data_IF_011613045592
#
_entry.id   IF_011613045592
#
_cell.length_a   1.000
_cell.length_b   1.000
_cell.length_c   1.000
_cell.angle_alpha   90.00
_cell.angle_beta   90.00
_cell.angle_gamma   90.00
#
_symmetry.space_group_name_H-M   'P 1'
#
loop_
_entity.id
_entity.type
_entity.pdbx_description
1 polymer ?
#
# COMPACT_ATOMS: atom_id res chain seq x y z
N UNK A 1 -1.35 6.19 0.79
CA UNK A 1 -2.99 6.01 -0.45
C UNK A 1 -2.41 4.71 -1.29
N UNK A 2 -2.38 3.85 -1.60
CA UNK A 2 -1.51 3.01 -2.77
C UNK A 2 -2.18 2.92 -3.82
N UNK A 3 -1.92 2.42 -4.92
CA UNK A 3 -2.91 1.77 -6.35
C UNK A 3 -1.86 0.67 -7.41
N UNK A 4 -3.02 -0.30 -7.25
CA UNK A 4 -3.03 -1.54 -8.30
C UNK A 4 -3.02 -0.93 -9.67
N UNK A 5 -2.30 -1.13 -10.42
CA UNK A 5 -2.22 -0.80 -11.96
C UNK A 5 -2.19 -2.24 -12.29
N UNK A 6 -2.50 -2.39 -14.36
CA UNK A 6 -2.35 -3.15 -15.17
C UNK A 6 -1.85 -2.73 -16.38
N UNK A 7 -0.88 -2.38 -16.88
CA UNK A 7 -0.53 -1.93 -18.39
C UNK A 7 -0.63 -0.06 -17.54
N UNK A 8 -0.04 0.19 -16.54
CA UNK A 8 -0.50 1.73 -16.13
C UNK A 8 -1.48 2.27 -16.26
N UNK A 9 -2.68 1.35 -16.28
CA UNK A 9 -4.21 2.35 -16.03
C UNK A 9 -4.45 1.48 -14.22
N UNK A 10 -5.03 2.48 -13.32
CA UNK A 10 -5.45 2.29 -12.05
C UNK A 10 -6.38 1.02 -12.46
N UNK A 11 -6.24 0.22 -11.29
CA UNK A 11 -7.24 -0.87 -11.45
C UNK A 11 -8.25 -1.05 -10.25
N UNK A 12 -7.29 -0.47 -8.87
CA UNK A 12 -7.70 -0.03 -7.68
C UNK A 12 -7.01 1.30 -6.80
N UNK A 13 -7.99 1.71 -6.23
CA UNK A 13 -7.40 2.44 -4.82
C UNK A 13 -7.21 1.46 -3.81
N UNK A 14 -5.92 1.64 -3.22
CA UNK A 14 -5.93 0.92 -1.58
C UNK A 14 -5.40 2.12 -0.56
N UNK A 15 -6.39 2.27 0.63
CA UNK A 15 -6.27 2.64 1.71
C UNK A 15 -5.44 1.79 2.39
N UNK A 16 -4.91 2.28 3.11
CA UNK A 16 -3.87 1.28 4.46
C UNK A 16 -3.91 2.04 5.36
N UNK A 17 -3.63 1.55 6.60
CA UNK A 17 -3.56 2.09 8.24
C UNK A 17 -2.07 1.88 8.05
N UNK A 18 -0.88 3.32 8.63
CA UNK A 18 0.42 3.04 8.26
C UNK A 18 0.65 2.72 9.67
N UNK A 19 -0.31 2.65 10.62
CA UNK A 19 0.41 1.65 12.26
C UNK A 19 0.24 0.25 11.94
N UNK A 20 -1.06 -0.06 11.90
CA UNK A 20 -1.51 -1.18 11.72
C UNK A 20 -0.84 -2.19 10.37
N UNK A 21 -0.95 -1.33 9.40
CA UNK A 21 -0.51 -1.86 7.91
C UNK A 21 -1.71 -2.51 7.84
N UNK A 22 -2.48 -2.52 8.18
CA UNK A 22 -4.01 -2.91 7.68
C UNK A 22 -4.47 -2.16 6.62
N UNK A 23 -5.61 -3.11 5.82
CA UNK A 23 -6.28 -2.26 4.40
C UNK A 23 -7.32 -2.12 4.99
N UNK A 24 -8.09 -0.68 4.46
CA UNK A 24 -8.99 -0.32 5.45
C UNK A 24 -9.85 0.02 4.11
N UNK A 25 -9.61 0.34 2.99
CA UNK A 25 -10.31 0.18 1.56
C UNK A 25 -9.32 -0.61 0.56
N UNK A 26 -9.95 -0.85 -0.36
CA UNK A 26 -9.88 -1.60 -1.76
C UNK A 26 -10.98 -1.40 -2.88
N UNK A 27 -10.80 -0.32 -3.97
CA UNK A 27 -11.89 0.02 -4.53
C UNK A 27 -11.52 0.35 -5.75
N UNK A 28 -12.24 0.03 -7.10
CA UNK A 28 -11.88 0.05 -8.44
C UNK A 28 -12.73 1.50 -8.91
N UNK A 29 -13.30 1.39 -10.43
CA UNK A 29 -14.35 2.75 -10.56
C UNK A 29 -15.32 3.06 -10.04
N UNK A 30 -15.90 3.73 -9.80
CA UNK A 30 -17.36 3.69 -9.16
C UNK A 30 -16.73 3.31 -7.74
N UNK A 31 -16.20 3.07 -6.96
CA UNK A 31 -16.06 2.46 -5.71
C UNK A 31 -16.55 0.59 -6.07
N UNK A 32 -16.36 -0.25 -7.35
CA UNK A 32 -16.57 -1.07 -7.09
C UNK A 32 -15.56 -2.14 -6.67
N UNK A 33 -15.71 -3.22 -6.45
CA UNK A 33 -15.03 -4.61 -6.38
C UNK A 33 -14.53 -5.04 -7.22
N UNK A 34 -13.25 -5.09 -7.79
CA UNK A 34 -12.58 -5.93 -9.34
C UNK A 34 -12.48 -7.02 -8.91
N UNK A 35 -12.10 -8.18 -9.87
CA UNK A 35 -12.12 -9.03 -10.37
C UNK A 35 -11.10 -9.65 -9.62
N UNK A 36 -9.70 -8.64 -9.29
CA UNK A 36 -8.63 -9.00 -8.80
C UNK A 36 -8.55 -8.53 -7.10
N UNK A 37 -9.62 -8.35 -6.37
CA UNK A 37 -9.68 -7.66 -5.49
C UNK A 37 -9.03 -8.59 -4.60
N UNK A 38 -9.46 -9.84 -4.70
CA UNK A 38 -8.44 -10.51 -3.27
C UNK A 38 -6.89 -11.03 -4.02
N UNK A 39 -6.86 -10.68 -4.66
CA UNK A 39 -5.12 -11.01 -4.98
C UNK A 39 -4.43 -9.69 -4.48
N UNK A 40 -5.04 -8.28 -5.21
CA UNK A 40 -4.68 -7.45 -4.58
C UNK A 40 -4.16 -7.28 -2.99
N UNK A 41 -5.34 -7.54 -2.01
CA UNK A 41 -5.26 -7.51 -0.79
C UNK A 41 -4.55 -8.59 -0.03
N UNK A 42 -4.14 -9.55 -0.85
CA UNK A 42 -3.05 -10.46 -0.61
C UNK A 42 -1.90 -10.34 -1.16
N UNK A 43 -1.65 -9.86 -1.80
CA UNK A 43 -0.12 -9.08 -2.39
C UNK A 43 0.05 -8.17 -1.42
N UNK A 44 -0.84 -7.16 -0.94
CA UNK A 44 -0.38 -6.02 -0.09
C UNK A 44 -0.15 -6.43 1.01
N UNK A 45 -1.20 -7.12 2.15
CA UNK A 45 -0.73 -7.95 3.06
C UNK A 45 0.77 -8.80 3.08
N UNK A 46 0.91 -9.40 2.41
CA UNK A 46 2.46 -10.67 2.56
C UNK A 46 3.16 -9.31 2.11
N UNK A 47 3.26 -8.23 1.79
CA UNK A 47 5.01 -7.33 1.05
C UNK A 47 4.55 -6.12 2.26
N UNK A 48 3.59 -6.22 3.15
CA UNK A 48 2.98 -5.22 4.19
C UNK A 48 4.96 -4.47 4.86
N UNK A 49 5.35 -5.26 4.67
CA UNK A 49 6.89 -5.24 5.51
C UNK A 49 7.95 -4.77 4.39
N UNK A 50 7.80 -4.57 3.52
CA UNK A 50 8.34 -3.25 2.48
C UNK A 50 7.92 -1.84 2.23
N UNK A 51 6.73 -1.45 3.04
CA UNK A 51 6.10 -0.02 3.75
C UNK A 51 6.97 -0.16 4.48
N UNK A 52 7.20 -0.59 5.99
CA UNK A 52 7.87 -0.38 7.43
C UNK A 52 9.39 0.08 6.68
N UNK A 53 9.76 -0.72 5.96
CA UNK A 53 11.26 -0.67 5.30
C UNK A 53 11.47 0.64 4.36
N UNK A 54 10.91 0.86 3.86
CA UNK A 54 10.53 2.39 2.82
C UNK A 54 10.60 3.58 4.11
N UNK A 55 9.63 3.48 5.24
CA UNK A 55 9.44 4.65 5.86
C UNK A 55 10.34 4.71 6.72
N UNK A 56 11.17 3.51 7.52
CA UNK A 56 12.32 3.51 7.74
C UNK A 56 13.40 4.52 7.39
N UNK A 57 13.50 4.16 5.79
CA UNK A 57 15.40 4.37 5.34
C UNK A 57 14.77 6.09 4.97
N UNK A 58 13.28 6.52 4.99
CA UNK A 58 12.81 8.01 4.87
C UNK A 58 13.20 8.32 5.86
N UNK A 59 13.55 8.26 6.97
CA UNK A 59 13.77 8.71 8.27
C UNK A 59 15.48 8.87 8.87
N UNK A 60 16.24 8.77 7.94
CA UNK A 60 17.66 8.91 7.88
C UNK A 60 18.16 10.50 7.72
N UNK A 61 17.58 11.06 8.48
CA UNK A 61 17.88 12.81 8.73
C UNK A 61 18.46 12.61 10.27
N UNK A 62 19.78 12.39 9.75
CA UNK A 62 21.11 12.77 11.10
C UNK A 62 20.58 12.35 12.42
N UNK A 63 21.03 10.80 13.01
CA UNK A 63 21.54 11.00 14.22
C UNK A 63 22.66 11.34 14.40
N UNK A 64 23.39 12.30 13.91
CA UNK A 64 24.45 13.06 13.80
C UNK A 64 24.85 12.91 15.33
N UNK A 65 25.58 12.23 16.20
CA UNK A 65 26.40 13.10 17.55
C UNK A 65 26.61 13.79 17.86
N UNK A 66 26.00 14.79 19.20
CA UNK A 66 26.23 15.54 19.95
C UNK A 66 25.51 15.16 21.64
#
# INVERSE_FOLDING_TARGET
MLSATINGKRIETIELDLETLKVIQSRGICNSTTEYHDQILQLVQQNSHLIVQRLKVGCSLSANVD
#
